data_IF_171488719317
#
_entry.id   IF_171488719317
#
_cell.length_a   1.000
_cell.length_b   1.000
_cell.length_c   1.000
_cell.angle_alpha   90.00
_cell.angle_beta   90.00
_cell.angle_gamma   90.00
#
_symmetry.space_group_name_H-M   'P 1'
#
loop_
_entity.id
_entity.type
_entity.pdbx_description
1 polymer ?
#
# COMPACT_ATOMS: atom_id res chain seq x y z
N UNK A 1 -59.30 -3.86 9.97
CA UNK A 1 -59.42 -3.32 8.49
C UNK A 1 -57.67 -3.73 8.47
N UNK A 2 -56.95 -4.51 7.73
CA UNK A 2 -55.76 -4.92 7.43
C UNK A 2 -55.45 -3.26 5.94
N UNK A 3 -54.98 -2.50 6.86
CA UNK A 3 -53.97 -1.16 6.42
C UNK A 3 -52.88 -1.27 5.31
N UNK A 4 -53.20 -1.19 4.08
CA UNK A 4 -52.26 -1.41 3.01
C UNK A 4 -50.96 -1.06 3.56
N UNK A 5 -49.71 -1.69 3.27
CA UNK A 5 -48.44 -1.12 3.00
C UNK A 5 -48.62 0.17 2.64
N UNK A 6 -48.04 1.51 3.05
CA UNK A 6 -47.82 2.80 2.66
C UNK A 6 -46.69 2.51 1.95
N UNK A 7 -46.54 3.40 0.52
CA UNK A 7 -45.34 3.33 0.14
C UNK A 7 -44.29 3.70 0.88
N UNK A 8 -42.91 2.89 0.96
CA UNK A 8 -41.54 3.45 1.61
C UNK A 8 -41.32 4.39 0.65
N UNK A 9 -41.26 5.66 1.51
CA UNK A 9 -40.38 6.68 1.00
C UNK A 9 -39.05 7.22 1.27
N UNK A 10 -38.16 6.86 0.05
CA UNK A 10 -37.05 6.64 0.39
C UNK A 10 -36.57 8.28 -0.22
N UNK A 11 -36.50 9.40 0.67
CA UNK A 11 -36.47 10.65 0.34
C UNK A 11 -35.07 10.97 -0.24
N UNK A 12 -34.95 11.61 -1.33
CA UNK A 12 -33.62 11.93 -2.30
C UNK A 12 -33.30 10.60 -3.22
N UNK A 13 -33.65 9.52 -2.57
CA UNK A 13 -33.18 8.24 -3.08
C UNK A 13 -34.25 7.27 -4.75
N UNK A 14 -35.37 8.12 -4.46
CA UNK A 14 -36.15 8.00 -5.66
C UNK A 14 -35.82 7.98 -7.12
N UNK A 15 -34.67 9.11 -6.67
CA UNK A 15 -34.04 9.44 -8.34
C UNK A 15 -32.89 8.66 -7.93
N UNK A 16 -32.20 7.72 -7.51
CA UNK A 16 -31.11 6.89 -7.69
C UNK A 16 -31.49 4.91 -7.84
N UNK A 17 -32.41 4.94 -7.60
CA UNK A 17 -33.38 3.85 -7.53
C UNK A 17 -33.12 3.40 -9.32
N UNK A 18 -31.93 2.29 -9.30
CA UNK A 18 -31.74 1.73 -10.70
C UNK A 18 -32.60 0.55 -10.55
N UNK A 19 -32.23 0.24 -12.02
CA UNK A 19 -33.42 -1.91 -11.98
C UNK A 19 -32.13 -3.00 -11.07
N UNK A 20 -30.88 -2.14 -11.15
CA UNK A 20 -29.74 -2.99 -10.34
C UNK A 20 -29.60 -3.45 -8.55
N UNK A 21 -30.10 -2.06 -8.37
CA UNK A 21 -30.62 -1.92 -7.12
C UNK A 21 -31.32 -2.51 -6.48
N UNK A 22 -32.51 -2.53 -7.58
CA UNK A 22 -33.40 -3.40 -6.87
C UNK A 22 -33.54 -4.95 -6.73
N UNK A 23 -32.88 -5.15 -7.94
CA UNK A 23 -32.12 -7.16 -8.10
C UNK A 23 -31.00 -7.19 -6.95
N UNK A 24 -30.12 -6.39 -6.52
CA UNK A 24 -29.30 -6.59 -5.58
C UNK A 24 -29.60 -6.62 -4.18
N UNK A 25 -30.52 -5.28 -3.82
CA UNK A 25 -30.77 -4.62 -2.41
C UNK A 25 -32.13 -5.84 -1.88
N UNK A 26 -33.16 -5.67 -3.14
CA UNK A 26 -34.90 -5.69 -2.47
C UNK A 26 -35.05 -7.12 -3.12
N UNK A 27 -34.52 -7.85 -4.12
CA UNK A 27 -34.72 -9.01 -4.19
C UNK A 27 -33.94 -10.18 -3.15
N UNK A 28 -35.44 -10.89 -2.50
CA UNK A 28 -35.13 -11.87 -0.73
C UNK A 28 -34.50 -13.26 -1.86
N UNK A 29 -34.83 -13.30 -3.24
CA UNK A 29 -34.42 -14.58 -3.77
C UNK A 29 -33.16 -14.57 -4.55
N UNK A 30 -32.36 -15.30 -3.50
CA UNK A 30 -30.73 -15.13 -4.70
C UNK A 30 -30.48 -15.96 -5.83
N UNK A 31 -31.42 -17.01 -6.00
CA UNK A 31 -30.93 -17.86 -7.61
C UNK A 31 -31.61 -16.50 -8.27
N UNK A 32 -32.43 -15.98 -8.41
CA UNK A 32 -33.20 -14.72 -8.91
C UNK A 32 -32.16 -13.85 -9.26
N UNK A 33 -31.45 -13.71 -7.96
CA UNK A 33 -30.26 -12.50 -8.79
C UNK A 33 -29.36 -13.52 -9.23
N UNK A 34 -28.81 -14.35 -8.99
CA UNK A 34 -27.92 -15.24 -9.66
C UNK A 34 -28.14 -15.15 -11.44
N UNK A 35 -29.10 -15.90 -11.40
CA UNK A 35 -29.92 -15.97 -13.12
C UNK A 35 -29.96 -15.00 -13.79
N UNK A 36 -30.24 -13.80 -12.90
CA UNK A 36 -30.12 -12.36 -13.58
C UNK A 36 -28.62 -11.82 -14.17
N UNK A 37 -27.53 -12.31 -13.65
CA UNK A 37 -26.14 -11.80 -13.96
C UNK A 37 -25.70 -13.08 -14.62
N UNK A 38 -26.30 -14.51 -14.79
CA UNK A 38 -26.00 -15.20 -15.46
C UNK A 38 -26.28 -14.84 -16.92
N UNK A 39 -28.06 -14.47 -17.05
CA UNK A 39 -28.60 -13.40 -18.45
C UNK A 39 -27.88 -12.56 -18.81
N UNK A 40 -26.74 -11.32 -17.91
CA UNK A 40 -26.54 -10.43 -18.49
C UNK A 40 -24.71 -10.96 -18.77
N UNK A 41 -24.21 -12.15 -17.89
CA UNK A 41 -23.05 -12.30 -18.76
C UNK A 41 -22.94 -13.47 -20.26
N UNK A 42 -24.00 -13.73 -20.05
CA UNK A 42 -24.46 -14.27 -21.79
C UNK A 42 -24.87 -13.37 -22.74
N UNK A 43 -25.59 -12.16 -22.70
CA UNK A 43 -25.68 -10.53 -23.25
C UNK A 43 -24.29 -10.67 -23.49
N UNK A 44 -23.59 -10.14 -22.67
CA UNK A 44 -21.94 -9.18 -22.78
C UNK A 44 -21.74 -10.18 -23.74
N UNK A 45 -21.26 -11.55 -23.51
CA UNK A 45 -20.75 -12.58 -24.14
C UNK A 45 -21.45 -12.54 -25.86
N UNK A 46 -22.70 -12.16 -26.53
CA UNK A 46 -22.94 -12.14 -27.40
C UNK A 46 -22.86 -10.86 -28.00
N UNK A 47 -22.67 -9.52 -27.58
CA UNK A 47 -22.57 -8.75 -27.84
C UNK A 47 -21.00 -8.21 -28.23
N UNK A 48 -20.12 -8.67 -27.66
CA UNK A 48 -18.81 -8.45 -27.64
C UNK A 48 -18.08 -8.35 -28.79
N UNK A 49 -18.50 -9.84 -29.54
CA UNK A 49 -17.61 -9.60 -30.99
C UNK A 49 -18.70 -8.27 -31.89
N UNK A 50 -19.52 -7.86 -31.60
CA UNK A 50 -20.01 -7.29 -32.68
C UNK A 50 -19.30 -5.78 -32.15
N UNK A 51 -18.97 -5.48 -30.64
CA UNK A 51 -18.38 -4.13 -30.86
C UNK A 51 -16.66 -4.31 -31.08
N UNK A 52 -16.12 -5.54 -31.17
CA UNK A 52 -15.04 -5.52 -31.25
C UNK A 52 -14.91 -5.51 -33.30
N UNK A 53 -15.77 -5.91 -33.72
CA UNK A 53 -15.77 -5.54 -35.06
C UNK A 53 -15.69 -4.13 -35.45
N UNK A 54 -16.85 -3.43 -34.89
CA UNK A 54 -16.73 -2.11 -34.84
C UNK A 54 -16.05 -1.13 -34.46
N UNK A 55 -14.87 -1.73 -33.61
CA UNK A 55 -14.13 -0.82 -32.88
C UNK A 55 -12.96 -1.14 -34.19
N UNK A 56 -13.03 -2.25 -34.91
CA UNK A 56 -11.97 -2.32 -36.18
C UNK A 56 -12.23 -1.38 -37.23
N UNK A 57 -13.77 -1.42 -37.74
CA UNK A 57 -14.43 -0.58 -38.96
C UNK A 57 -13.90 0.96 -38.43
N UNK A 58 -14.62 1.23 -37.19
CA UNK A 58 -14.57 2.55 -37.02
C UNK A 58 -13.33 3.27 -35.67
N UNK A 59 -12.64 3.02 -35.87
CA UNK A 59 -11.72 3.41 -34.79
C UNK A 59 -12.16 4.48 -34.07
N UNK A 60 -11.79 4.41 -32.52
CA UNK A 60 -12.09 6.02 -31.98
C UNK A 60 -13.55 6.53 -32.23
N UNK A 61 -14.69 6.48 -32.97
CA UNK A 61 -15.93 6.78 -33.20
C UNK A 61 -16.76 5.79 -31.87
N UNK A 62 -17.01 6.43 -31.26
CA UNK A 62 -17.96 5.82 -29.82
C UNK A 62 -19.07 5.80 -29.93
N UNK A 63 -19.62 7.27 -30.46
CA UNK A 63 -21.10 7.56 -30.78
C UNK A 63 -21.60 6.63 -31.86
N UNK A 64 -20.65 6.08 -32.77
CA UNK A 64 -21.02 4.98 -33.86
C UNK A 64 -21.50 3.24 -33.70
N UNK A 65 -21.10 3.56 -32.45
CA UNK A 65 -21.24 2.01 -31.12
C UNK A 65 -22.02 1.62 -30.57
N UNK A 66 -23.45 1.66 -30.50
CA UNK A 66 -24.43 2.02 -29.54
C UNK A 66 -24.69 0.33 -28.76
N UNK A 67 -23.96 -0.34 -29.34
CA UNK A 67 -23.68 -1.65 -28.32
C UNK A 67 -22.41 -1.90 -27.58
N UNK A 68 -21.24 -0.66 -27.68
CA UNK A 68 -20.73 -0.15 -26.90
C UNK A 68 -21.03 0.69 -25.47
N UNK A 69 -21.71 1.47 -26.34
CA UNK A 69 -22.69 2.15 -25.01
C UNK A 69 -23.30 1.84 -24.42
N UNK A 70 -24.39 1.03 -24.71
CA UNK A 70 -25.12 0.16 -24.05
C UNK A 70 -24.19 -0.45 -22.93
N UNK A 71 -23.41 -1.71 -23.39
CA UNK A 71 -22.37 -2.13 -22.35
C UNK A 71 -21.90 -1.32 -20.95
N UNK A 72 -20.95 -0.14 -21.26
CA UNK A 72 -20.47 0.71 -20.76
C UNK A 72 -21.62 1.46 -19.73
N UNK A 73 -22.38 1.72 -20.16
CA UNK A 73 -23.55 2.19 -19.07
C UNK A 73 -24.30 1.46 -18.30
N UNK A 74 -24.18 -0.33 -18.60
CA UNK A 74 -24.46 -1.08 -18.13
C UNK A 74 -23.57 -1.76 -17.01
N UNK A 75 -22.37 -1.73 -17.07
CA UNK A 75 -21.21 -1.66 -16.53
C UNK A 75 -20.91 -0.34 -15.55
N UNK A 76 -20.83 0.55 -15.75
CA UNK A 76 -21.14 2.04 -15.09
C UNK A 76 -22.09 1.67 -14.19
N UNK A 77 -23.03 1.38 -14.44
CA UNK A 77 -24.60 0.83 -13.01
C UNK A 77 -23.85 0.17 -12.04
N UNK A 78 -23.19 -0.91 -12.62
CA UNK A 78 -22.61 -2.30 -11.91
C UNK A 78 -21.64 -1.34 -11.34
N UNK A 79 -20.51 -0.81 -11.27
CA UNK A 79 -19.63 -0.22 -10.42
C UNK A 79 -20.10 0.95 -9.30
N UNK A 80 -20.84 1.89 -9.73
CA UNK A 80 -21.82 2.64 -9.24
C UNK A 80 -22.36 1.67 -7.89
N UNK A 81 -23.10 0.92 -8.55
CA UNK A 81 -23.54 0.04 -7.31
C UNK A 81 -22.53 -0.76 -5.94
N UNK A 82 -21.51 -1.34 -6.97
CA UNK A 82 -20.88 -1.88 -6.39
C UNK A 82 -19.83 -1.03 -5.08
N UNK A 83 -19.35 0.41 -5.48
CA UNK A 83 -18.54 1.22 -4.58
C UNK A 83 -19.97 1.96 -4.18
N UNK A 84 -20.71 2.31 -4.11
CA UNK A 84 -22.00 3.02 -3.30
C UNK A 84 -21.82 1.81 -1.89
N UNK A 85 -20.92 2.47 -0.89
CA UNK A 85 -21.41 1.53 0.61
C UNK A 85 -21.18 2.55 1.34
N UNK A 86 -21.44 4.20 1.83
CA UNK A 86 -21.08 5.05 2.99
C UNK A 86 -22.81 4.80 3.56
N UNK A 87 -23.91 4.69 3.09
CA UNK A 87 -25.06 4.46 3.90
C UNK A 87 -26.37 4.26 3.17
N UNK A 88 -27.10 3.75 3.24
CA UNK A 88 -28.66 3.63 3.28
C UNK A 88 -29.29 4.01 4.44
N UNK A 89 -29.58 5.91 3.83
CA UNK A 89 -30.99 6.03 4.67
C UNK A 89 -32.65 5.53 4.81
N UNK A 90 -32.55 4.14 5.56
CA UNK A 90 -34.02 3.67 5.86
C UNK A 90 -35.05 4.81 6.47
N UNK A 91 -35.64 5.31 5.78
CA UNK A 91 -36.80 6.07 6.29
C UNK A 91 -37.76 4.95 6.84
N UNK A 92 -37.93 4.97 7.84
CA UNK A 92 -38.58 4.11 8.61
C UNK A 92 -40.23 4.54 8.84
N UNK A 93 -41.29 3.62 9.58
CA UNK A 93 -42.86 3.54 8.79
C UNK A 93 -43.08 5.16 9.90
N UNK A 94 -42.52 5.96 10.31
CA UNK A 94 -42.94 6.87 10.99
C UNK A 94 -41.94 8.20 10.74
N UNK A 95 -42.30 9.05 10.58
CA UNK A 95 -41.57 10.75 9.52
C UNK A 95 -40.20 10.82 10.52
N UNK A 96 -40.07 10.19 11.83
CA UNK A 96 -38.74 10.55 12.46
C UNK A 96 -37.97 9.69 13.02
N UNK A 97 -37.63 8.66 12.19
CA UNK A 97 -37.01 7.76 12.11
C UNK A 97 -36.35 7.33 11.30
N UNK A 98 -35.00 8.20 10.38
CA UNK A 98 -34.27 7.61 9.34
C UNK A 98 -33.41 6.29 9.87
N UNK A 99 -33.41 5.36 9.73
CA UNK A 99 -32.31 4.45 10.60
C UNK A 99 -31.20 4.16 9.46
N UNK A 100 -30.20 4.86 9.66
CA UNK A 100 -28.87 4.75 8.76
C UNK A 100 -28.43 3.43 8.53
N UNK A 101 -28.52 2.41 7.53
CA UNK A 101 -27.92 1.01 7.23
C UNK A 101 -26.34 1.50 7.01
N UNK A 102 -25.41 1.44 7.49
CA UNK A 102 -24.27 1.06 7.13
C UNK A 102 -23.68 0.19 8.11
N UNK A 103 -23.70 -1.39 7.23
CA UNK A 103 -23.78 -2.15 8.12
C UNK A 103 -23.31 -4.15 7.39
N UNK A 104 -23.10 -4.44 7.50
CA UNK A 104 -22.56 -5.83 7.04
C UNK A 104 -23.32 -6.08 6.24
N UNK A 105 -24.68 -6.86 6.16
CA UNK A 105 -25.34 -7.01 5.38
C UNK A 105 -25.44 -6.22 3.87
N UNK A 106 -25.15 -4.86 4.10
CA UNK A 106 -25.16 -4.04 2.82
C UNK A 106 -24.22 -5.00 1.92
N UNK A 107 -22.47 -4.79 2.60
CA UNK A 107 -21.62 -5.49 1.86
C UNK A 107 -22.20 -6.44 1.00
N UNK A 108 -22.38 -7.49 2.16
CA UNK A 108 -22.80 -8.94 1.82
C UNK A 108 -24.02 -9.00 0.41
N UNK A 109 -24.76 -7.90 0.08
CA UNK A 109 -25.86 -7.44 -0.95
C UNK A 109 -25.14 -7.46 -2.20
N UNK A 110 -24.03 -6.32 -2.18
CA UNK A 110 -23.25 -6.47 -3.23
C UNK A 110 -22.17 -7.28 -3.93
N UNK A 111 -21.84 -8.25 -3.16
CA UNK A 111 -20.82 -9.82 -3.02
C UNK A 111 -21.36 -10.04 -4.67
N UNK A 112 -22.43 -9.97 -5.33
CA UNK A 112 -22.85 -11.18 -6.11
C UNK A 112 -22.32 -10.45 -7.55
N UNK A 113 -22.83 -8.75 -7.11
CA UNK A 113 -22.08 -7.89 -8.18
C UNK A 113 -20.36 -7.96 -8.35
N UNK A 114 -19.82 -7.89 -7.65
CA UNK A 114 -18.59 -8.56 -7.28
C UNK A 114 -18.01 -9.48 -7.64
N UNK A 115 -18.45 -10.72 -7.81
CA UNK A 115 -18.50 -12.09 -8.09
C UNK A 115 -18.73 -12.21 -9.95
N UNK A 116 -19.91 -11.44 -9.88
CA UNK A 116 -20.01 -10.91 -11.57
C UNK A 116 -19.06 -10.47 -12.35
N UNK A 117 -18.73 -8.99 -11.70
CA UNK A 117 -17.68 -8.23 -12.19
C UNK A 117 -16.46 -8.78 -12.53
N UNK A 118 -16.02 -9.70 -11.57
CA UNK A 118 -15.03 -11.09 -11.34
C UNK A 118 -14.29 -11.82 -12.78
N UNK A 119 -15.77 -12.22 -12.24
CA UNK A 119 -16.23 -13.52 -13.82
C UNK A 119 -16.23 -12.49 -15.01
N UNK A 120 -16.35 -11.85 -15.28
CA UNK A 120 -16.51 -11.03 -16.62
C UNK A 120 -15.67 -10.68 -17.04
N UNK A 121 -14.57 -10.14 -16.32
CA UNK A 121 -13.21 -9.30 -16.50
C UNK A 121 -12.08 -10.52 -17.38
N UNK A 122 -12.14 -11.76 -16.07
CA UNK A 122 -11.36 -13.07 -16.33
C UNK A 122 -11.69 -13.57 -18.02
N UNK A 123 -12.88 -13.40 -18.24
CA UNK A 123 -13.83 -14.28 -19.91
C UNK A 123 -13.57 -13.35 -21.06
N UNK A 124 -13.28 -11.60 -20.66
CA UNK A 124 -13.56 -10.96 -21.96
C UNK A 124 -12.03 -9.58 -21.36
N UNK A 125 -11.03 -9.67 -22.42
CA UNK A 125 -10.35 -8.69 -22.85
C UNK A 125 -11.08 -7.17 -22.74
N UNK A 126 -12.23 -7.36 -23.61
CA UNK A 126 -13.14 -6.14 -24.27
C UNK A 126 -13.52 -5.49 -22.36
N UNK A 127 -14.19 -6.26 -21.96
CA UNK A 127 -14.63 -5.86 -20.49
C UNK A 127 -13.68 -5.31 -19.65
N UNK A 128 -12.35 -6.17 -19.47
CA UNK A 128 -11.32 -5.68 -19.03
C UNK A 128 -10.80 -4.05 -19.57
N UNK A 129 -10.87 -3.89 -20.54
CA UNK A 129 -10.68 -2.60 -21.50
C UNK A 129 -11.39 -1.55 -20.99
N UNK A 130 -12.87 -1.66 -21.61
CA UNK A 130 -14.16 -0.76 -20.97
C UNK A 130 -14.43 -0.65 -19.51
N UNK A 131 -14.19 -1.07 -18.70
CA UNK A 131 -14.09 -1.23 -17.08
C UNK A 131 -12.93 -0.04 -17.01
N UNK A 132 -11.60 -0.03 -17.56
CA UNK A 132 -10.71 0.65 -17.17
C UNK A 132 -10.43 1.76 -17.71
N UNK A 133 -10.92 1.91 -19.34
CA UNK A 133 -10.63 2.96 -19.77
C UNK A 133 -12.05 3.76 -20.14
N UNK A 134 -13.24 3.36 -20.11
CA UNK A 134 -14.05 4.32 -20.13
C UNK A 134 -15.15 3.86 -18.81
N UNK A 135 -15.37 3.32 -17.77
CA UNK A 135 -15.79 3.14 -16.54
C UNK A 135 -14.90 3.39 -15.23
N UNK A 136 -13.89 3.94 -15.85
CA UNK A 136 -12.85 4.30 -14.63
C UNK A 136 -12.73 3.82 -13.31
N UNK A 137 -12.77 2.41 -13.28
CA UNK A 137 -13.16 1.41 -12.49
C UNK A 137 -12.63 1.80 -10.85
N UNK A 138 -10.96 2.06 -11.39
CA UNK A 138 -9.82 2.10 -10.21
C UNK A 138 -10.32 3.47 -9.85
N UNK A 139 -10.46 4.74 -10.29
CA UNK A 139 -10.93 5.97 -10.38
C UNK A 139 -11.90 5.81 -9.16
N UNK A 140 -12.90 5.04 -9.32
CA UNK A 140 -13.83 4.90 -8.46
C UNK A 140 -13.80 3.99 -7.28
N UNK A 141 -12.89 3.06 -7.34
CA UNK A 141 -12.35 2.07 -6.04
C UNK A 141 -11.09 3.18 -5.54
N UNK A 142 -10.78 3.82 -5.44
CA UNK A 142 -9.86 4.54 -4.78
C UNK A 142 -10.75 5.94 -4.17
N UNK A 143 -11.49 5.83 -4.55
CA UNK A 143 -12.50 7.58 -4.64
C UNK A 143 -13.67 6.80 -3.66
N UNK A 144 -13.49 5.18 -3.69
CA UNK A 144 -14.53 5.35 -2.55
C UNK A 144 -13.86 4.69 -1.14
N UNK A 145 -12.53 4.86 -1.10
CA UNK A 145 -11.58 4.99 0.26
C UNK A 145 -12.17 6.27 1.06
N UNK A 146 -12.23 5.58 2.34
CA UNK A 146 -12.12 7.07 3.53
C UNK A 146 -10.56 7.38 4.04
N UNK A 147 -10.74 8.68 3.86
CA UNK A 147 -9.17 8.93 3.97
C UNK A 147 -9.29 10.25 4.91
N UNK A 148 -10.54 10.66 5.60
CA UNK A 148 -10.63 11.46 6.75
C UNK A 148 -9.92 11.93 7.80
N UNK A 149 -8.59 10.88 7.86
CA UNK A 149 -7.60 11.35 9.00
C UNK A 149 -7.25 11.85 9.20
N UNK A 150 -7.48 13.27 8.75
CA UNK A 150 -6.54 14.49 8.42
C UNK A 150 -7.04 15.05 10.11
N UNK A 151 -8.25 15.07 10.40
CA UNK A 151 -8.93 15.60 11.44
C UNK A 151 -9.17 14.59 13.20
N UNK A 152 -8.18 13.67 12.77
CA UNK A 152 -8.49 12.61 13.65
C UNK A 152 -7.56 13.31 15.09
N UNK A 153 -8.36 13.27 16.44
CA UNK A 153 -7.36 14.14 17.32
C UNK A 153 -6.23 13.37 17.68
N UNK A 154 -5.42 14.06 18.00
CA UNK A 154 -3.83 13.63 18.57
C UNK A 154 -3.94 12.71 19.38
N UNK A 155 -4.93 12.15 19.91
CA UNK A 155 -4.56 11.31 21.15
C UNK A 155 -4.60 9.47 20.59
N UNK A 156 -4.53 9.56 19.18
CA UNK A 156 -4.82 7.77 19.24
C UNK A 156 -2.85 7.36 18.91
N UNK A 157 -2.35 6.85 19.19
CA UNK A 157 -0.71 6.19 19.38
C UNK A 157 -0.70 5.23 18.49
N UNK A 158 -2.06 4.95 17.15
CA UNK A 158 -1.70 4.28 16.17
C UNK A 158 -1.05 5.06 14.68
N UNK A 159 -0.29 4.41 14.54
CA UNK A 159 0.89 5.02 12.89
C UNK A 159 -0.63 5.32 11.75
N UNK A 160 -0.29 6.82 10.97
CA UNK A 160 -0.79 6.89 9.93
C UNK A 160 -1.27 5.29 8.96
N UNK A 161 -0.89 4.34 8.82
CA UNK A 161 -1.16 3.63 7.74
C UNK A 161 -2.20 2.97 9.24
N UNK A 162 -2.26 2.35 9.66
CA UNK A 162 -3.29 1.61 11.00
C UNK A 162 -4.65 2.18 10.96
N UNK A 163 -4.27 3.88 10.85
CA UNK A 163 -5.65 4.56 11.52
C UNK A 163 -6.43 4.62 10.02
N UNK A 164 -5.62 4.30 8.85
CA UNK A 164 -6.70 4.45 7.38
C UNK A 164 -7.32 3.09 7.48
N UNK A 165 -6.37 2.18 7.53
CA UNK A 165 -7.04 0.79 7.90
C UNK A 165 -8.08 0.87 8.73
N UNK A 166 -8.20 1.06 9.80
CA UNK A 166 -9.00 1.58 10.66
C UNK A 166 -10.22 1.97 10.51
N UNK A 167 -9.85 3.23 9.65
CA UNK A 167 -11.28 4.04 9.47
C UNK A 167 -12.40 3.45 8.48
N UNK A 168 -12.07 2.45 7.82
CA UNK A 168 -12.75 1.56 6.68
C UNK A 168 -13.85 1.05 7.39
N UNK A 169 -15.21 1.37 6.59
CA UNK A 169 -16.33 1.11 7.37
C UNK A 169 -16.42 -0.85 7.27
N UNK A 170 -17.05 -1.52 7.87
CA UNK A 170 -17.39 -2.70 8.58
C UNK A 170 -18.07 -3.10 6.72
N UNK A 171 -18.87 -2.13 6.32
CA UNK A 171 -19.84 -2.71 4.76
C UNK A 171 -17.91 -2.90 3.53
N UNK A 172 -17.22 -1.90 3.50
CA UNK A 172 -16.14 -1.93 3.06
C UNK A 172 -15.23 -2.83 3.11
N UNK A 173 -14.89 -3.31 4.17
CA UNK A 173 -13.93 -3.96 4.71
C UNK A 173 -14.66 -5.62 4.38
N UNK A 174 -15.55 -6.04 4.16
CA UNK A 174 -16.24 -6.87 3.97
C UNK A 174 -16.35 -8.03 2.25
N UNK A 175 -16.18 -6.50 1.90
CA UNK A 175 -15.79 -6.61 0.22
C UNK A 175 -14.34 -6.87 0.05
N UNK A 176 -12.95 -6.12 0.47
CA UNK A 176 -12.02 -6.57 0.30
C UNK A 176 -11.29 -7.38 -0.25
N UNK A 177 -12.16 -8.74 0.16
CA UNK A 177 -11.10 -10.38 -0.50
C UNK A 177 -11.81 -9.98 -2.39
N UNK A 178 -13.27 -9.51 -2.38
CA UNK A 178 -13.57 -9.60 -4.05
C UNK A 178 -12.69 -8.39 -4.47
N UNK A 179 -12.50 -7.34 -4.08
CA UNK A 179 -12.07 -6.40 -4.54
C UNK A 179 -10.83 -6.15 -4.95
N UNK A 180 -9.87 -7.08 -4.46
CA UNK A 180 -8.38 -7.56 -4.34
C UNK A 180 -8.60 -8.55 -5.34
N UNK A 181 -9.48 -9.71 -5.66
CA UNK A 181 -9.58 -10.11 -6.53
C UNK A 181 -9.52 -9.44 -8.11
N UNK A 182 -10.90 -9.09 -8.28
CA UNK A 182 -10.65 -8.45 -9.34
C UNK A 182 -10.15 -7.00 -9.89
N UNK A 183 -9.73 -6.33 -8.67
CA UNK A 183 -8.34 -5.52 -9.02
C UNK A 183 -7.20 -6.28 -9.76
N UNK A 184 -6.77 -7.13 -8.93
CA UNK A 184 -5.57 -7.54 -10.00
C UNK A 184 -6.04 -8.57 -10.98
N UNK A 185 -6.97 -9.10 -10.91
CA UNK A 185 -7.28 -9.82 -12.27
C UNK A 185 -7.30 -8.23 -13.67
N UNK A 186 -8.02 -7.57 -12.99
CA UNK A 186 -8.27 -6.43 -14.19
C UNK A 186 -7.03 -5.58 -14.96
N UNK A 187 -6.23 -5.97 -13.88
CA UNK A 187 -4.98 -5.13 -14.49
C UNK A 187 -3.75 -6.26 -15.07
N UNK A 188 -3.72 -7.23 -14.37
CA UNK A 188 -3.09 -8.79 -14.53
C UNK A 188 -2.10 -8.54 -15.72
N UNK A 189 -2.55 -8.00 -16.80
CA UNK A 189 -1.43 -8.15 -17.87
C UNK A 189 -1.65 -6.60 -18.72
N UNK A 190 -0.95 -5.80 -18.54
CA UNK A 190 -0.74 -4.17 -18.89
C UNK A 190 -0.24 -4.51 -20.62
N UNK A 191 0.62 -5.32 -20.81
CA UNK A 191 0.78 -5.71 -22.34
C UNK A 191 -0.42 -6.42 -23.21
N UNK A 192 -1.62 -6.75 -22.12
CA UNK A 192 -2.79 -7.08 -23.82
C UNK A 192 -2.85 -5.90 -23.94
N UNK A 193 -3.20 -6.18 -25.82
CA UNK A 193 -4.16 -5.17 -26.10
C UNK A 193 -5.13 -5.96 -26.81
N UNK A 194 -6.46 -4.99 -27.12
CA UNK A 194 -7.50 -5.24 -27.16
C UNK A 194 -7.97 -6.09 -28.65
N UNK A 195 -6.89 -5.42 -29.26
CA UNK A 195 -6.85 -5.66 -30.76
C UNK A 195 -5.73 -5.09 -31.35
N UNK A 196 -4.68 -5.85 -31.95
CA UNK A 196 -3.16 -5.71 -32.26
C UNK A 196 -2.65 -4.33 -32.16
N UNK A 197 -2.27 -4.22 -30.94
CA UNK A 197 -1.42 -3.03 -29.93
C UNK A 197 -2.29 -1.61 -30.35
N UNK A 198 -3.16 -1.52 -31.16
CA UNK A 198 -4.30 -0.41 -31.22
C UNK A 198 -4.66 -0.09 -30.07
N UNK A 199 -5.43 -0.70 -28.91
CA UNK A 199 -5.92 -0.29 -28.18
C UNK A 199 -5.42 -1.07 -26.34
N UNK A 200 -3.78 -0.77 -25.88
CA UNK A 200 -3.18 -1.05 -24.95
C UNK A 200 -4.13 -0.76 -23.81
N UNK A 201 -3.60 -1.76 -22.82
CA UNK A 201 -4.76 -1.54 -21.66
C UNK A 201 -3.81 -0.13 -20.69
N UNK A 202 -4.07 0.94 -20.40
CA UNK A 202 -3.56 1.72 -20.00
C UNK A 202 -4.68 2.53 -18.78
N UNK A 203 -4.01 2.83 -17.90
CA UNK A 203 -4.60 3.93 -16.31
C UNK A 203 -4.66 5.23 -17.37
N UNK A 204 -6.18 6.01 -17.01
CA UNK A 204 -6.86 7.26 -17.50
C UNK A 204 -5.90 8.23 -16.97
N UNK A 205 -5.37 8.94 -17.00
CA UNK A 205 -4.58 10.34 -15.71
C UNK A 205 -5.03 10.71 -14.86
N UNK A 206 -6.40 10.77 -14.85
CA UNK A 206 -7.05 11.05 -13.60
C UNK A 206 -7.31 10.01 -12.73
N UNK A 207 -6.85 8.38 -12.92
CA UNK A 207 -7.10 7.85 -12.78
C UNK A 207 -5.72 7.39 -11.82
N UNK A 208 -4.45 7.38 -12.68
CA UNK A 208 -3.21 8.09 -12.43
C UNK A 208 -2.95 8.66 -11.06
N UNK A 209 -3.20 10.52 -11.37
CA UNK A 209 -3.34 11.17 -10.52
C UNK A 209 -3.84 10.75 -9.15
N UNK A 210 -5.04 10.38 -9.01
CA UNK A 210 -5.96 9.74 -7.65
C UNK A 210 -5.31 9.00 -7.44
N UNK A 211 -3.98 8.08 -7.72
CA UNK A 211 -4.03 6.72 -7.36
C UNK A 211 -2.20 7.22 -6.68
N UNK A 212 -1.79 8.54 -7.15
CA UNK A 212 -0.65 8.35 -6.75
C UNK A 212 -0.26 9.89 -5.51
N UNK A 213 -1.46 10.14 -5.40
CA UNK A 213 -1.93 10.60 -4.17
C UNK A 213 -1.62 10.19 -2.57
N UNK A 214 -0.89 11.04 -2.13
CA UNK A 214 -0.05 10.29 -0.50
C UNK A 214 -1.01 9.84 0.17
N UNK A 215 -2.10 10.06 0.41
CA UNK A 215 -3.38 9.77 1.17
C UNK A 215 -3.90 8.46 1.29
N UNK A 216 -4.40 8.40 -0.35
CA UNK A 216 -5.02 7.33 -0.70
C UNK A 216 -4.18 6.08 -1.37
N UNK A 217 -2.76 6.64 -1.76
CA UNK A 217 -1.44 5.50 -1.80
C UNK A 217 -1.60 4.86 -0.25
N UNK A 218 -1.28 5.44 0.56
CA UNK A 218 -0.99 4.85 1.66
C UNK A 218 -2.38 4.31 2.77
N UNK A 219 -3.19 5.08 2.08
CA UNK A 219 -4.49 3.94 2.40
C UNK A 219 -4.71 2.54 1.70
N UNK A 220 -4.69 3.08 0.04
CA UNK A 220 -4.22 1.42 -0.40
C UNK A 220 -3.66 0.40 -0.11
N UNK A 221 -2.38 0.51 0.59
CA UNK A 221 -1.04 0.01 0.52
C UNK A 221 -1.77 -0.52 2.24
N UNK A 222 -2.04 0.30 3.67
CA UNK A 222 -1.98 -0.27 5.04
C UNK A 222 -3.69 -1.09 4.22
N UNK A 223 -4.42 -1.20 3.28
CA UNK A 223 -6.10 -2.16 3.36
C UNK A 223 -5.49 -3.55 2.87
N UNK A 224 -3.89 -3.51 2.24
CA UNK A 224 -3.48 -4.94 1.79
C UNK A 224 -3.80 -4.75 0.61
N UNK A 225 -3.52 -3.63 -0.48
CA UNK A 225 -3.96 -4.06 -1.65
C UNK A 225 -2.89 -4.12 -2.48
N UNK A 226 -1.39 -4.56 -2.31
CA UNK A 226 -0.26 -4.64 -2.66
C UNK A 226 -0.09 -5.12 -3.96
N UNK A 227 -0.58 -6.49 -4.52
CA UNK A 227 -0.83 -7.02 -5.60
C UNK A 227 -1.47 -5.94 -6.54
N UNK A 228 -2.51 -5.59 -6.11
CA UNK A 228 -3.16 -3.87 -7.24
C UNK A 228 -2.69 -3.10 -7.34
N UNK A 229 -1.89 -2.46 -6.54
CA UNK A 229 -0.81 -1.64 -6.55
C UNK A 229 0.75 -1.56 -7.34
N UNK A 230 0.81 -3.09 -7.64
CA UNK A 230 2.01 -3.32 -8.04
C UNK A 230 1.84 -3.78 -9.86
N UNK A 231 0.57 -3.80 -9.77
CA UNK A 231 0.05 -3.77 -11.51
C UNK A 231 -0.56 -2.54 -11.85
N UNK A 232 -0.79 -1.60 -10.92
CA UNK A 232 -1.19 -0.26 -11.51
C UNK A 232 0.18 0.34 -11.81
N UNK A 233 1.20 0.53 -10.71
CA UNK A 233 2.16 1.02 -11.23
C UNK A 233 3.02 0.39 -12.57
N UNK A 234 3.00 -0.96 -12.70
CA UNK A 234 3.59 -1.61 -13.60
C UNK A 234 3.05 -1.13 -15.00
N UNK A 235 1.83 -0.60 -14.94
CA UNK A 235 0.83 -0.43 -16.26
C UNK A 235 1.23 1.55 -16.38
N UNK A 236 1.78 1.96 -15.50
CA UNK A 236 1.83 3.04 -15.52
C UNK A 236 3.00 3.83 -15.60
N UNK A 237 4.37 3.18 -15.00
CA UNK A 237 5.77 3.57 -15.03
C UNK A 237 6.27 3.85 -16.70
N UNK A 238 5.77 2.76 -17.71
CA UNK A 238 6.82 2.82 -18.95
C UNK A 238 5.95 3.64 -19.98
N UNK A 239 5.07 4.94 -19.28
CA UNK A 239 4.40 5.82 -20.18
C UNK A 239 5.42 6.65 -20.55
N UNK A 240 5.61 7.59 -19.47
CA UNK A 240 6.71 8.69 -19.45
C UNK A 240 7.67 8.76 -18.51
N UNK A 241 8.67 9.46 -18.66
CA UNK A 241 10.46 9.92 -18.22
C UNK A 241 9.25 10.70 -16.40
N UNK A 242 8.44 11.80 -16.54
CA UNK A 242 8.29 12.73 -15.89
C UNK A 242 7.44 11.39 -15.10
N UNK A 243 6.24 10.32 -15.58
CA UNK A 243 5.42 9.76 -14.87
C UNK A 243 6.25 8.69 -13.97
N UNK A 244 6.89 8.43 -14.43
CA UNK A 244 8.15 7.41 -13.57
C UNK A 244 8.77 8.39 -12.43
N UNK A 245 9.13 9.34 -12.65
CA UNK A 245 9.65 10.22 -11.44
C UNK A 245 8.73 10.40 -10.40
N UNK A 246 7.05 10.88 -10.94
CA UNK A 246 6.47 11.44 -9.89
C UNK A 246 5.96 10.06 -9.37
N UNK A 247 5.83 9.10 -9.60
CA UNK A 247 5.81 7.57 -9.25
C UNK A 247 6.83 7.09 -7.87
N UNK A 248 8.08 7.38 -8.45
CA UNK A 248 9.00 7.14 -7.41
C UNK A 248 8.97 8.21 -5.95
N UNK A 249 8.87 9.40 -6.13
CA UNK A 249 8.02 10.30 -5.29
C UNK A 249 7.24 9.99 -4.68
N UNK A 250 6.24 9.62 -5.23
CA UNK A 250 4.75 9.49 -4.39
C UNK A 250 4.83 7.84 -3.73
N UNK A 251 6.08 6.73 -3.77
CA UNK A 251 6.87 6.15 -2.96
C UNK A 251 7.36 6.18 -2.03
N UNK A 252 8.65 6.93 -2.55
CA UNK A 252 9.15 7.26 -1.66
C UNK A 252 8.49 7.98 -0.43
N UNK A 253 7.51 8.80 -0.38
CA UNK A 253 6.68 9.48 0.42
C UNK A 253 5.88 8.74 1.41
N UNK A 254 5.46 7.79 1.03
CA UNK A 254 4.50 6.16 1.36
C UNK A 254 5.86 6.36 2.22
N UNK A 255 6.94 5.62 1.86
CA UNK A 255 8.27 4.96 2.35
C UNK A 255 8.37 5.43 3.54
N UNK A 256 8.17 6.84 3.90
CA UNK A 256 8.70 8.01 4.77
C UNK A 256 7.07 7.93 5.73
N UNK A 257 6.24 7.63 5.28
CA UNK A 257 4.80 7.36 6.18
C UNK A 257 4.93 5.95 7.10
N UNK A 258 5.59 4.93 6.22
CA UNK A 258 5.42 3.75 7.12
C UNK A 258 6.59 3.17 7.67
N UNK A 259 7.57 4.17 7.94
CA UNK A 259 9.12 4.31 8.36
C UNK A 259 8.96 3.23 10.19
N UNK A 260 8.30 2.85 10.28
CA UNK A 260 7.67 2.43 12.15
C UNK A 260 6.67 1.30 11.74
N UNK A 261 6.02 0.86 10.68
CA UNK A 261 5.24 -0.35 10.71
C UNK A 261 5.71 -1.27 10.15
N UNK A 262 5.03 -2.61 10.36
CA UNK A 262 5.32 -4.14 9.77
C UNK A 262 5.24 -3.97 8.46
N UNK A 263 5.07 -2.60 8.05
CA UNK A 263 5.01 -2.70 6.04
C UNK A 263 6.11 -2.36 5.60
N UNK A 264 7.30 -2.44 6.05
CA UNK A 264 8.45 -1.70 5.33
C UNK A 264 8.81 -2.68 4.29
N UNK A 265 8.84 -3.95 4.56
CA UNK A 265 9.12 -5.23 3.57
C UNK A 265 8.28 -5.11 2.39
N UNK A 266 6.89 -5.12 2.65
CA UNK A 266 6.42 -4.72 1.46
C UNK A 266 6.39 -3.63 0.63
N UNK A 267 6.83 -2.56 1.09
CA UNK A 267 7.22 -1.28 0.30
C UNK A 267 8.84 -1.51 -0.49
N UNK A 268 9.17 -2.16 0.20
CA UNK A 268 11.06 -2.75 -0.75
C UNK A 268 10.19 -3.28 -1.95
N UNK A 269 8.90 -4.25 -1.98
CA UNK A 269 8.83 -5.61 -3.01
C UNK A 269 8.35 -4.44 -3.60
N UNK A 270 7.37 -3.54 -3.67
CA UNK A 270 6.78 -2.44 -4.36
C UNK A 270 7.66 -1.78 -5.20
N UNK A 271 8.83 -1.15 -4.81
CA UNK A 271 9.55 -0.45 -5.04
C UNK A 271 10.58 -1.48 -6.03
N UNK A 272 10.89 -1.89 -5.62
CA UNK A 272 11.65 -3.48 -6.48
C UNK A 272 10.46 -3.78 -8.03
N UNK A 273 9.43 -4.10 -7.43
CA UNK A 273 8.90 -4.39 -8.84
C UNK A 273 8.69 -2.96 -10.03
N UNK A 274 8.77 -2.37 -9.55
CA UNK A 274 8.88 -0.46 -10.45
C UNK A 274 10.04 -0.38 -10.70
N UNK A 275 11.15 -0.97 -10.24
CA UNK A 275 12.42 -0.81 -11.06
C UNK A 275 12.78 -1.88 -11.86
N UNK A 276 12.04 -3.25 -11.47
CA UNK A 276 12.74 -4.32 -12.29
C UNK A 276 11.37 -4.59 -13.85
N UNK A 277 10.84 -3.17 -13.98
CA UNK A 277 9.93 -2.86 -15.41
C UNK A 277 11.02 -3.06 -16.07
N UNK A 278 10.97 -3.52 -16.97
CA UNK A 278 11.74 -3.56 -18.67
C UNK A 278 11.22 -2.40 -19.65
N UNK A 279 12.01 -1.36 -19.25
CA UNK A 279 11.39 0.09 -20.76
C UNK A 279 12.60 0.53 -20.31
N UNK A 280 12.59 1.79 -21.44
CA UNK A 280 13.71 2.66 -21.70
C UNK A 280 13.41 3.91 -20.81
N UNK A 281 12.50 3.96 -19.66
CA UNK A 281 12.58 4.88 -18.16
C UNK A 281 13.45 4.30 -17.32
N UNK A 282 13.88 3.09 -16.99
CA UNK A 282 14.05 2.25 -15.83
C UNK A 282 15.55 3.00 -15.53
N UNK A 283 16.33 3.93 -15.88
CA UNK A 283 17.76 4.60 -15.75
C UNK A 283 16.69 5.76 -14.56
N UNK A 284 15.72 6.98 -15.48
CA UNK A 284 15.40 7.71 -14.48
C UNK A 284 14.72 7.13 -13.62
N UNK A 285 13.93 5.69 -13.41
CA UNK A 285 13.80 5.28 -12.00
C UNK A 285 14.63 5.22 -10.85
N UNK A 286 15.68 4.51 -11.51
CA UNK A 286 16.96 4.24 -10.81
C UNK A 286 17.45 5.68 -10.07
N UNK A 287 17.92 6.59 -11.05
CA UNK A 287 18.47 7.91 -11.03
C UNK A 287 17.62 8.16 -10.03
N UNK A 288 16.11 8.41 -10.19
CA UNK A 288 15.05 9.04 -8.65
C UNK A 288 15.41 8.78 -7.78
N UNK A 289 15.26 6.95 -7.76
CA UNK A 289 14.51 6.34 -6.04
C UNK A 289 16.05 6.59 -5.54
N UNK A 290 17.40 6.45 -5.92
CA UNK A 290 18.83 6.41 -5.18
C UNK A 290 19.34 7.60 -4.95
N UNK A 291 18.83 9.05 -5.53
CA UNK A 291 19.35 10.31 -5.94
C UNK A 291 19.72 10.64 -4.30
N UNK A 292 20.68 11.02 -4.16
CA UNK A 292 21.38 11.70 -2.80
C UNK A 292 20.40 12.84 -2.74
N UNK A 293 19.71 13.44 -3.05
CA UNK A 293 19.56 15.04 -2.40
C UNK A 293 18.45 14.20 -2.21
N UNK A 294 16.95 13.46 -2.97
CA UNK A 294 15.99 13.30 -3.11
C UNK A 294 14.98 11.77 -2.57
N UNK A 295 16.33 10.75 -2.99
CA UNK A 295 16.50 10.04 -2.88
C UNK A 295 16.26 8.74 -1.35
N UNK A 296 16.55 7.53 -1.56
CA UNK A 296 16.78 6.76 -0.44
C UNK A 296 17.87 7.01 0.19
N UNK A 297 19.03 7.52 -0.06
CA UNK A 297 20.61 7.82 0.26
C UNK A 297 20.28 9.32 0.72
N UNK A 298 19.32 10.31 0.37
CA UNK A 298 19.09 11.31 1.14
C UNK A 298 17.96 11.09 2.71
N UNK A 299 17.27 10.29 2.60
CA UNK A 299 15.97 9.73 3.73
C UNK A 299 17.36 9.16 4.15
N UNK A 300 18.54 7.99 4.05
CA UNK A 300 19.19 7.40 4.88
C UNK A 300 20.30 7.99 5.70
N UNK A 301 20.71 9.28 5.00
CA UNK A 301 21.28 10.38 5.48
C UNK A 301 20.28 11.24 6.52
N UNK A 302 18.97 11.30 6.05
CA UNK A 302 18.86 12.04 7.22
C UNK A 302 18.03 11.19 8.63
N UNK A 303 17.61 9.99 8.33
CA UNK A 303 17.67 9.34 9.44
C UNK A 303 18.38 9.18 10.39
N UNK A 304 19.70 9.04 9.80
CA UNK A 304 21.35 8.29 10.47
C UNK A 304 21.85 8.84 12.30
N UNK A 305 20.72 10.48 12.09
CA UNK A 305 21.27 10.65 13.04
C UNK A 305 19.76 10.96 14.31
N UNK A 306 19.40 10.12 13.87
CA UNK A 306 17.57 10.48 14.46
C UNK A 306 17.75 8.78 15.28
N UNK A 307 17.70 8.94 16.64
CA UNK A 307 18.39 7.37 17.99
C UNK A 307 17.39 6.67 17.64
N UNK A 308 16.23 7.21 17.53
CA UNK A 308 14.99 5.92 17.09
C UNK A 308 14.97 5.67 15.93
N UNK A 309 15.65 5.83 14.98
CA UNK A 309 14.91 5.63 13.89
C UNK A 309 16.12 4.72 12.90
N UNK A 310 17.44 4.97 13.55
CA UNK A 310 19.11 4.29 13.69
C UNK A 310 18.76 2.76 12.37
N UNK A 311 17.75 1.96 12.80
CA UNK A 311 17.39 1.02 12.40
C UNK A 311 16.72 1.19 10.95
N UNK A 312 15.99 2.15 10.78
CA UNK A 312 15.46 2.53 9.53
C UNK A 312 16.52 2.73 8.58
N UNK A 313 17.71 3.37 8.97
CA UNK A 313 18.53 3.48 8.06
C UNK A 313 19.70 2.59 7.63
N UNK A 314 19.45 1.46 8.25
CA UNK A 314 20.52 0.19 8.02
C UNK A 314 19.57 -0.64 7.10
N UNK A 315 18.21 -0.66 7.40
CA UNK A 315 16.87 -0.82 6.29
C UNK A 315 17.25 -0.36 4.53
N UNK A 316 17.47 0.50 4.78
CA UNK A 316 17.20 1.58 3.79
C UNK A 316 18.76 1.28 3.07
N UNK A 317 19.46 1.40 3.67
CA UNK A 317 21.20 0.51 3.29
C UNK A 317 21.54 -0.88 2.72
N UNK A 318 20.11 -1.48 2.86
CA UNK A 318 20.60 -3.00 2.96
C UNK A 318 19.48 -3.08 1.82
N UNK A 319 18.38 -2.30 1.77
CA UNK A 319 17.77 -2.75 0.09
C UNK A 319 18.33 -1.63 -0.91
N UNK A 320 19.23 -0.68 -0.81
CA UNK A 320 20.27 -0.33 -1.93
C UNK A 320 20.58 -1.31 -2.20
N UNK A 321 21.59 -2.18 -1.15
CA UNK A 321 23.06 -3.06 -1.53
C UNK A 321 21.91 -4.63 -2.76
N UNK A 322 20.63 -4.58 -1.90
CA UNK A 322 20.09 -5.85 -2.86
C UNK A 322 19.73 -5.73 -4.16
N UNK A 323 19.05 -3.96 -4.16
CA UNK A 323 18.74 -3.53 -5.46
C UNK A 323 19.98 -3.65 -6.08
N UNK A 324 21.10 -3.11 -6.04
CA UNK A 324 22.32 -3.06 -6.93
C UNK A 324 22.54 -5.21 -7.02
N UNK A 325 22.54 -5.75 -5.80
CA UNK A 325 22.86 -6.61 -6.62
C UNK A 325 21.40 -7.46 -7.49
N UNK A 326 20.30 -7.15 -7.55
CA UNK A 326 19.44 -7.63 -8.57
C UNK A 326 19.50 -7.06 -9.86
N UNK A 327 19.86 -5.86 -10.27
CA UNK A 327 19.88 -4.67 -11.35
C UNK A 327 20.88 -4.03 -11.38
N UNK A 328 21.89 -4.43 -12.32
CA UNK A 328 23.08 -3.84 -13.01
C UNK A 328 23.08 -2.76 -13.12
N UNK A 329 22.01 -1.78 -13.24
CA UNK A 329 21.54 -0.58 -13.59
C UNK A 329 21.72 0.07 -12.63
N UNK A 330 21.42 -0.22 -11.57
CA UNK A 330 21.41 0.02 -9.96
C UNK A 330 22.76 0.60 -9.47
N UNK A 331 23.80 -0.48 -9.67
CA UNK A 331 24.92 -0.73 -9.28
C UNK A 331 25.51 0.28 -10.31
N UNK A 332 25.70 0.18 -11.63
CA UNK A 332 26.37 1.21 -12.29
C UNK A 332 26.11 2.88 -11.96
N UNK A 333 24.58 2.89 -11.72
CA UNK A 333 24.15 4.46 -10.77
C UNK A 333 24.81 4.85 -9.65
N UNK A 334 25.07 3.85 -8.42
CA UNK A 334 25.58 3.66 -7.36
C UNK A 334 27.27 4.06 -7.18
N UNK A 335 27.83 3.52 -8.39
CA UNK A 335 29.09 3.91 -8.72
C UNK A 335 29.31 4.92 -9.46
N UNK A 336 28.62 5.75 -10.13
CA UNK A 336 28.96 6.82 -10.58
C UNK A 336 29.78 7.95 -9.26
N UNK A 337 30.44 8.91 -9.81
CA UNK A 337 31.65 9.50 -9.48
C UNK A 337 31.39 10.60 -8.14
N UNK A 338 29.64 11.44 -9.43
CA UNK A 338 29.46 12.48 -8.43
C UNK A 338 28.50 11.90 -7.32
N UNK A 339 27.51 10.56 -7.96
CA UNK A 339 26.79 10.29 -6.33
C UNK A 339 27.65 9.88 -5.23
N UNK A 340 28.78 8.98 -5.75
CA UNK A 340 29.57 8.53 -4.27
C UNK A 340 30.44 9.97 -3.54
N UNK A 341 30.73 10.93 -4.19
CA UNK A 341 30.92 12.43 -3.46
C UNK A 341 30.04 12.99 -2.90
N UNK A 342 28.90 12.92 -3.82
CA UNK A 342 27.70 13.55 -3.00
C UNK A 342 27.03 12.41 -1.80
N UNK A 343 27.16 11.24 -1.50
CA UNK A 343 27.05 10.01 -0.36
C UNK A 343 28.53 9.82 0.31
N UNK A 344 29.43 10.88 0.42
CA UNK A 344 30.82 10.74 0.85
C UNK A 344 30.50 10.01 2.67
N UNK A 345 29.16 10.18 3.30
CA UNK A 345 29.04 9.18 4.44
C UNK A 345 28.75 8.12 4.40
N UNK A 346 28.32 7.76 3.36
CA UNK A 346 28.33 6.37 3.30
C UNK A 346 29.81 5.72 3.16
N UNK A 347 29.91 4.53 4.31
CA UNK A 347 31.33 3.67 4.79
C UNK A 347 31.73 3.50 2.76
N UNK A 348 33.35 3.58 3.31
CA UNK A 348 34.17 2.67 2.16
C UNK A 348 33.67 1.38 1.33
N UNK A 349 33.27 0.49 2.30
CA UNK A 349 33.38 -0.71 2.20
C UNK A 349 32.23 -1.24 1.37
N UNK A 350 31.00 -0.56 1.58
CA UNK A 350 29.65 -0.79 0.91
C UNK A 350 29.87 0.10 -0.89
N UNK A 351 30.54 0.50 -1.00
CA UNK A 351 30.95 1.47 -1.69
C UNK A 351 31.98 -0.15 -2.61
N UNK A 352 33.19 -0.64 -2.24
CA UNK A 352 33.79 -1.65 -2.62
C UNK A 352 32.74 -2.88 -2.66
N UNK A 353 31.44 -3.37 -1.50
CA UNK A 353 31.18 -4.14 -1.76
C UNK A 353 30.56 -4.77 -3.25
N UNK A 354 29.96 -3.13 -3.49
CA UNK A 354 29.38 -3.15 -4.94
C UNK A 354 29.82 -3.31 -6.41
N UNK A 355 31.40 -3.21 -5.83
CA UNK A 355 32.25 -2.88 -6.90
C UNK A 355 33.12 -5.02 -7.53
N UNK A 356 32.97 -5.30 -6.25
CA UNK A 356 32.91 -7.27 -6.04
C UNK A 356 32.00 -7.85 -6.71
N UNK A 357 32.57 -8.81 -7.47
CA UNK A 357 31.60 -9.72 -7.96
C UNK A 357 30.86 -10.93 -6.82
N UNK A 358 31.03 -10.29 -5.43
CA UNK A 358 30.34 -11.48 -4.09
C UNK A 358 28.90 -11.14 -4.26
N UNK A 359 28.21 -12.13 -3.83
CA UNK A 359 27.30 -12.39 -3.77
C UNK A 359 26.79 -12.03 -2.54
N UNK A 360 25.18 -11.57 -2.36
CA UNK A 360 24.93 -11.18 -0.93
C UNK A 360 24.77 -12.14 0.18
N UNK A 361 25.89 -12.64 0.75
CA UNK A 361 25.82 -13.72 1.58
C UNK A 361 26.90 -15.07 1.60
N UNK A 362 27.36 -14.79 0.16
CA UNK A 362 28.73 -15.56 -0.21
C UNK A 362 30.36 -15.24 0.54
N UNK A 363 30.38 -14.83 1.61
CA UNK A 363 31.54 -14.41 1.80
C UNK A 363 32.81 -15.80 2.63
N UNK A 364 32.67 -16.36 1.87
CA UNK A 364 33.51 -17.77 2.35
C UNK A 364 35.24 -16.68 2.84
N UNK A 365 35.34 -17.25 3.88
CA UNK A 365 36.40 -16.63 4.83
C UNK A 365 38.00 -16.34 4.15
N UNK A 366 38.02 -17.21 2.79
CA UNK A 366 39.60 -17.18 2.37
C UNK A 366 39.87 -16.16 1.66
N UNK A 367 39.33 -15.64 1.07
CA UNK A 367 39.85 -14.08 -0.03
C UNK A 367 39.44 -12.97 0.55
N UNK A 368 38.64 -12.74 1.32
CA UNK A 368 38.76 -11.23 1.84
C UNK A 368 39.91 -10.77 2.44
N UNK A 369 40.30 -9.07 2.01
CA UNK A 369 41.07 -8.76 2.36
C UNK A 369 41.18 -8.41 4.28
N UNK A 370 42.09 -8.25 4.79
CA UNK A 370 41.98 -7.97 6.34
C UNK A 370 40.92 -6.86 6.47
N UNK A 371 40.64 -5.41 5.76
CA UNK A 371 39.54 -4.84 6.28
C UNK A 371 37.91 -5.27 5.44
N UNK A 372 38.06 -5.67 4.84
CA UNK A 372 36.79 -6.59 4.56
C UNK A 372 36.34 -7.62 5.76
N UNK A 373 37.18 -8.17 5.98
CA UNK A 373 37.40 -9.43 7.51
C UNK A 373 36.83 -8.50 8.71
N UNK A 374 36.79 -7.36 8.84
CA UNK A 374 36.53 -6.81 10.06
C UNK A 374 35.57 -5.88 9.68
N UNK A 375 35.10 -5.59 8.45
CA UNK A 375 33.65 -5.38 8.40
C UNK A 375 32.56 -6.41 7.99
N UNK A 376 33.06 -7.53 7.87
CA UNK A 376 32.45 -8.63 8.39
C UNK A 376 32.52 -9.04 9.78
N UNK A 377 33.52 -8.28 10.51
CA UNK A 377 33.18 -9.21 11.96
C UNK A 377 32.74 -7.77 12.76
N UNK A 378 32.42 -6.88 12.02
CA UNK A 378 31.69 -5.79 12.75
C UNK A 378 30.17 -5.60 12.42
N UNK A 379 29.94 -6.26 11.06
CA UNK A 379 28.24 -6.98 10.72
C UNK A 379 27.98 -8.16 11.52
N UNK A 380 29.03 -9.32 11.71
CA UNK A 380 28.43 -10.23 13.10
C UNK A 380 28.47 -9.32 14.00
N UNK A 381 29.36 -8.61 14.65
CA UNK A 381 28.63 -8.00 15.67
C UNK A 381 27.68 -7.26 16.71
N UNK A 382 27.53 -6.61 14.99
CA UNK A 382 25.94 -5.73 15.11
C UNK A 382 24.77 -6.72 14.78
N UNK A 383 25.07 -8.26 14.02
CA UNK A 383 24.35 -8.90 13.30
C UNK A 383 24.24 -10.30 14.00
N UNK A 384 25.46 -10.80 14.61
CA UNK A 384 25.67 -12.05 15.37
C UNK A 384 25.50 -12.01 16.95
N UNK A 385 24.35 -12.77 17.48
CA UNK A 385 23.98 -12.58 18.79
C UNK A 385 24.48 -11.34 19.82
N UNK A 386 23.73 -11.67 20.74
CA UNK A 386 23.26 -10.39 21.67
C UNK A 386 24.74 -10.75 22.57
N UNK A 387 24.86 -9.42 22.31
CA UNK A 387 25.65 -8.84 23.12
C UNK A 387 25.58 -8.91 24.85
N UNK A 388 26.40 -9.54 25.68
CA UNK A 388 26.54 -9.39 27.02
C UNK A 388 26.25 -8.62 28.01
N UNK A 389 26.30 -7.43 27.49
CA UNK A 389 25.77 -5.84 28.08
C UNK A 389 24.45 -5.79 27.98
N UNK A 390 23.79 -6.59 27.20
CA UNK A 390 22.23 -5.95 27.19
C UNK A 390 21.72 -7.01 28.82
N UNK A 391 22.50 -8.18 29.36
CA UNK A 391 22.36 -8.84 30.18
C UNK A 391 22.39 -7.71 31.62
N UNK A 392 23.21 -7.08 31.59
CA UNK A 392 23.79 -6.23 32.63
C UNK A 392 22.82 -4.75 32.11
N UNK A 393 22.08 -4.35 31.48
CA UNK A 393 20.83 -3.35 31.35
C UNK A 393 19.79 -4.08 31.56
N UNK A 394 19.29 -5.02 31.31
CA UNK A 394 18.14 -6.00 31.80
C UNK A 394 18.10 -6.67 32.93
N UNK A 395 19.13 -6.68 34.10
CA UNK A 395 19.73 -7.03 35.03
C UNK A 395 19.36 -5.68 36.20
N UNK A 396 19.70 -4.42 35.73
CA UNK A 396 19.58 -3.12 36.48
C UNK A 396 18.45 -2.48 35.85
N UNK A 397 17.54 -2.81 34.66
CA UNK A 397 15.94 -2.89 34.53
C UNK A 397 15.04 -3.83 35.61
N UNK A 398 15.53 -4.99 35.54
CA UNK A 398 14.61 -5.91 36.37
C UNK A 398 14.91 -5.58 37.94
N UNK A 399 15.87 -5.34 38.24
CA UNK A 399 15.94 -4.41 39.57
C UNK A 399 15.10 -3.41 40.05
N UNK A 400 15.09 -2.11 39.05
CA UNK A 400 14.64 -1.38 39.53
C UNK A 400 13.39 -1.50 39.11
N UNK A 401 12.78 -2.43 38.39
CA UNK A 401 10.84 -2.78 38.45
C UNK A 401 10.38 -3.44 39.41
N UNK A 402 11.36 -3.82 40.02
CA UNK A 402 10.64 -4.69 41.46
C UNK A 402 10.40 -3.95 42.29
N UNK A 403 10.94 -3.10 42.24
CA UNK A 403 10.88 -2.03 43.37
C UNK A 403 9.64 -1.13 43.83
N UNK A 404 8.51 -1.75 42.58
CA UNK A 404 7.46 -0.84 41.97
C UNK A 404 6.32 -1.60 41.89
N UNK A 405 6.51 -2.87 42.07
CA UNK A 405 5.45 -3.79 42.06
C UNK A 405 5.07 -4.41 43.82
N UNK A 406 5.28 -4.32 45.01
CA UNK A 406 5.09 -4.90 46.45
C UNK A 406 3.61 -4.61 47.14
N UNK A 407 2.82 -4.78 47.20
CA UNK A 407 1.22 -3.85 48.08
C UNK A 407 1.80 -4.43 49.98
N UNK A 408 1.59 -2.88 50.14
CA UNK A 408 2.04 -2.50 51.48
C UNK A 408 1.30 -4.23 52.49
N UNK A 409 2.30 -4.58 53.31
CA UNK A 409 1.82 -5.17 54.14
C UNK A 409 2.81 -4.41 55.55
N UNK A 410 2.20 -3.64 57.09
CA UNK A 410 2.65 -3.09 57.28
C UNK A 410 3.65 -3.55 58.28
N UNK A 411 4.82 -3.07 58.57
CA UNK A 411 5.61 -2.88 59.41
C UNK A 411 6.95 -1.62 59.38
N UNK A 412 6.86 -0.66 60.23
CA UNK A 412 8.28 0.34 60.60
C UNK A 412 9.11 -0.51 60.38
N UNK A 413 10.44 -0.08 59.57
CA UNK A 413 11.82 -0.26 60.45
C UNK A 413 12.02 1.10 59.47
N UNK A 414 12.82 1.92 60.67
CA UNK A 414 13.06 3.29 60.67
C UNK A 414 14.82 2.97 59.75
N UNK A 415 15.28 3.49 58.92
CA UNK A 415 16.21 3.89 58.10
C UNK A 415 17.20 4.71 59.06
N UNK A 416 17.21 4.84 60.43
CA UNK A 416 18.14 5.12 60.88
C UNK A 416 20.23 4.36 60.92
N UNK A 417 20.19 3.05 60.30
CA UNK A 417 21.08 2.54 60.54
C UNK A 417 21.23 2.26 58.49
N UNK A 418 21.52 3.42 57.89
CA UNK A 418 22.64 2.40 56.86
C UNK A 418 23.59 3.73 56.97
N UNK A 419 24.96 3.11 57.59
CA UNK A 419 26.26 3.48 57.73
C UNK A 419 26.32 3.19 56.41
N UNK A 420 27.01 4.59 56.14
CA UNK A 420 27.80 4.95 55.10
C UNK A 420 29.33 4.59 55.66
N UNK A 421 30.30 3.68 55.35
CA UNK A 421 31.68 3.52 55.96
C UNK A 421 32.10 4.40 54.54
N UNK A 422 32.59 5.83 54.82
CA UNK A 422 33.37 6.21 54.17
C UNK A 422 34.88 6.53 55.39
N UNK A 423 35.63 5.51 54.93
CA UNK A 423 36.96 5.85 55.16
C UNK A 423 38.22 6.24 53.95
N UNK A 424 38.60 7.19 53.87
CA UNK A 424 39.20 7.67 53.21
C UNK A 424 41.02 7.29 52.86
N UNK A 425 41.50 7.30 51.29
CA UNK A 425 42.48 7.92 51.54
C UNK A 425 42.92 8.13 49.67
N UNK A 426 42.88 9.67 49.34
CA UNK A 426 43.68 10.35 48.45
C UNK A 426 44.07 11.84 49.34
N UNK A 427 45.41 11.86 49.75
CA UNK A 427 45.83 12.87 50.57
C UNK A 427 45.97 14.41 49.76
N UNK A 428 45.16 15.29 50.04
CA UNK A 428 45.40 16.15 49.28
C UNK A 428 45.92 17.42 50.03
N UNK A 429 47.31 17.30 49.73
CA UNK A 429 48.73 18.13 50.09
C UNK A 429 49.92 18.13 49.31
N UNK A 430 49.47 18.15 47.76
CA UNK A 430 50.18 18.39 46.71
C UNK A 430 49.86 18.88 45.74
N UNK A 431 49.33 19.49 46.07
CA UNK A 431 48.25 21.04 44.61
C UNK A 431 48.69 21.95 45.19
N UNK A 432 50.01 22.63 45.47
CA UNK A 432 50.93 23.93 45.96
C UNK A 432 52.34 23.52 45.88
N UNK A 433 52.49 23.40 44.80
CA UNK A 433 54.45 23.80 44.40
C UNK A 433 54.39 24.05 43.25
#
# INVERSE_FOLDING_TARGET
MQTKPGPICIGEYAQRRTWCFDIVHLCQNLELRSCFFDVARACIADISPMILQSMTEHPDDWDAMPNATILITFLDECIALFYQRDSIEIAGLTSNISAVIANAPLGASVQIVGSFLETIVTESALVRYLLVEKCHIVYHFIASLTIDAVDTPVACSASTPEQYAAMQTVARVSTFPTEKSLLATLLANPKSCLIDDTYPLSLPPQDVELLLDTHRLCCIFACGFDLFLVQSLKCIVPEEPEVSRLTIKALLTLLDTVKATTLLESIFELLNAVLLVDDSYRGVRVDALFSPDQGILAFAFYYRHHRSFQHYTYNLLDYMLTSATEAAEVAAYLLRPDVKEQASWVRAWLWNFLQSDATVGDLNHEELDGESQLVLEVVEQLFGSKSEIENQVDQILLETHDIKTSPRNNKQIAFSDIKVDLTDEVNPAELMS
#
